data_IF_568149277863
#
_entry.id   IF_568149277863
#
_cell.length_a   1.000
_cell.length_b   1.000
_cell.length_c   1.000
_cell.angle_alpha   90.00
_cell.angle_beta   90.00
_cell.angle_gamma   90.00
#
_symmetry.space_group_name_H-M   'P 1'
#
loop_
_entity.id
_entity.type
_entity.pdbx_description
1 polymer ?
#
# COMPACT_ATOMS: atom_id res chain seq x y z
N UNK A 1 43.11 -8.90 -13.10
CA UNK A 1 42.20 -7.96 -12.06
C UNK A 1 42.39 -6.42 -12.34
N UNK A 2 40.71 -6.26 -11.88
CA UNK A 2 40.14 -4.87 -11.72
C UNK A 2 41.70 -3.63 -11.16
N UNK A 3 41.90 -2.82 -12.39
CA UNK A 3 42.76 -1.18 -11.92
C UNK A 3 42.18 -0.44 -10.88
N UNK A 4 42.98 0.28 -10.37
CA UNK A 4 42.96 1.60 -9.08
C UNK A 4 41.15 2.02 -9.55
N UNK A 5 41.14 2.38 -10.87
CA UNK A 5 40.38 3.08 -11.65
C UNK A 5 38.99 2.90 -11.66
N UNK A 6 38.97 1.23 -11.96
CA UNK A 6 37.54 0.14 -12.25
C UNK A 6 37.42 -0.24 -10.80
N UNK A 7 37.96 -0.44 -9.63
CA UNK A 7 37.87 -0.25 -8.56
C UNK A 7 37.01 1.39 -7.49
N UNK A 8 37.52 2.19 -8.17
CA UNK A 8 37.26 3.33 -7.77
C UNK A 8 35.70 3.50 -8.26
N UNK A 9 35.42 3.26 -9.79
CA UNK A 9 34.17 3.71 -10.52
C UNK A 9 32.77 2.57 -9.88
N UNK A 10 33.58 1.01 -9.38
CA UNK A 10 32.94 0.00 -8.86
C UNK A 10 32.45 0.67 -7.42
N UNK A 11 33.16 1.09 -6.69
CA UNK A 11 32.79 1.79 -5.11
C UNK A 11 31.49 3.04 -5.53
N UNK A 12 31.86 4.04 -6.28
CA UNK A 12 30.90 5.33 -6.69
C UNK A 12 29.41 3.94 -7.59
N UNK A 13 29.60 3.61 -8.18
CA UNK A 13 28.13 2.91 -8.60
C UNK A 13 27.42 1.96 -7.67
N UNK A 14 28.36 1.32 -6.54
CA UNK A 14 27.54 0.68 -5.39
C UNK A 14 27.20 1.84 -4.19
N UNK A 15 27.83 3.14 -4.25
CA UNK A 15 27.41 3.95 -3.72
C UNK A 15 25.85 4.55 -3.79
N UNK A 16 25.93 4.94 -4.61
CA UNK A 16 24.30 5.62 -6.43
C UNK A 16 23.67 4.60 -6.04
N UNK A 17 24.16 3.09 -5.88
CA UNK A 17 22.61 2.07 -5.87
C UNK A 17 22.44 1.76 -4.55
N UNK A 18 23.34 1.96 -3.28
CA UNK A 18 22.45 2.42 -1.55
C UNK A 18 21.58 3.31 -2.05
N UNK A 19 21.89 4.81 -2.24
CA UNK A 19 21.52 5.85 -2.29
C UNK A 19 19.76 5.75 -2.65
N UNK A 20 20.19 5.13 -4.10
CA UNK A 20 18.78 4.96 -4.77
C UNK A 20 17.58 4.35 -3.82
N UNK A 21 18.15 3.31 -3.78
CA UNK A 21 17.27 2.29 -2.80
C UNK A 21 16.96 2.95 -1.62
N UNK A 22 17.83 3.53 -0.85
CA UNK A 22 17.14 4.27 0.08
C UNK A 22 16.54 5.29 0.47
N UNK A 23 16.41 5.83 -0.91
CA UNK A 23 15.37 7.14 -1.76
C UNK A 23 13.96 6.11 -2.04
N UNK A 24 14.26 4.78 -2.53
CA UNK A 24 12.78 4.59 -2.76
C UNK A 24 12.32 4.02 -2.00
N UNK A 25 12.76 3.49 -0.60
CA UNK A 25 12.24 2.57 0.47
C UNK A 25 11.70 4.38 0.88
N UNK A 26 11.97 5.18 1.09
CA UNK A 26 11.56 6.26 1.57
C UNK A 26 10.17 7.05 1.04
N UNK A 27 10.27 6.97 -0.14
CA UNK A 27 9.24 7.05 -1.18
C UNK A 27 8.03 5.90 -0.79
N UNK A 28 7.93 5.02 -0.96
CA UNK A 28 7.51 4.17 -0.75
C UNK A 28 6.59 3.84 0.64
N UNK A 29 7.67 3.83 1.32
CA UNK A 29 6.75 4.50 3.06
C UNK A 29 5.98 5.33 3.16
N UNK A 30 6.44 6.62 2.71
CA UNK A 30 5.54 7.74 2.83
C UNK A 30 4.44 7.31 1.65
N UNK A 31 4.66 6.67 0.91
CA UNK A 31 2.78 6.65 -0.31
C UNK A 31 2.19 5.35 1.12
N UNK A 32 2.89 4.45 1.15
CA UNK A 32 2.32 3.44 2.45
C UNK A 32 1.06 4.49 3.67
N UNK A 33 2.07 5.24 4.33
CA UNK A 33 1.54 5.84 5.08
C UNK A 33 0.24 6.42 4.74
N UNK A 34 0.56 7.05 3.13
CA UNK A 34 -0.68 8.23 3.20
C UNK A 34 -1.71 7.04 2.73
N UNK A 35 -1.37 6.15 2.00
CA UNK A 35 -2.58 5.06 1.71
C UNK A 35 -3.49 4.18 2.89
N UNK A 36 -2.89 4.22 4.07
CA UNK A 36 -3.41 3.45 5.15
C UNK A 36 -3.79 4.14 5.99
N UNK A 37 -3.73 5.54 5.77
CA UNK A 37 -4.15 6.69 6.67
C UNK A 37 -6.13 6.60 5.66
N UNK A 38 -5.85 6.92 4.85
CA UNK A 38 -6.56 7.20 3.48
C UNK A 38 -7.81 6.13 3.90
N UNK A 39 -6.99 4.76 3.66
CA UNK A 39 -7.69 3.68 3.67
C UNK A 39 -8.79 3.11 5.12
N UNK A 40 -8.21 3.68 6.40
CA UNK A 40 -8.94 4.09 7.60
C UNK A 40 -10.02 4.76 7.56
N UNK A 41 -10.03 5.71 7.08
CA UNK A 41 -11.21 6.76 6.68
C UNK A 41 -12.28 5.77 5.89
N UNK A 42 -12.02 5.17 4.90
CA UNK A 42 -12.91 4.23 3.73
C UNK A 42 -13.27 3.08 4.77
N UNK A 43 -12.91 2.26 5.90
CA UNK A 43 -12.65 0.91 6.59
C UNK A 43 -14.23 1.87 7.58
N UNK A 44 -13.66 2.96 7.87
CA UNK A 44 -14.60 3.72 8.85
C UNK A 44 -16.43 4.12 8.36
N UNK A 45 -16.21 4.37 7.18
CA UNK A 45 -17.11 5.05 6.66
C UNK A 45 -17.78 3.85 5.59
N UNK A 46 -17.28 2.89 5.41
CA UNK A 46 -17.63 1.59 5.07
C UNK A 46 -18.82 0.90 6.09
N UNK A 47 -17.88 0.92 7.38
CA UNK A 47 -18.56 -0.06 8.34
C UNK A 47 -19.91 0.68 8.93
N UNK A 48 -19.98 2.58 9.12
CA UNK A 48 -21.33 3.14 9.29
C UNK A 48 -22.08 2.97 8.63
N UNK A 49 -21.69 2.77 7.38
CA UNK A 49 -22.58 2.57 6.15
C UNK A 49 -23.80 1.24 5.68
N UNK A 50 -22.70 0.49 6.44
CA UNK A 50 -23.23 -0.85 6.50
C UNK A 50 -24.29 -1.36 7.57
N UNK A 51 -23.85 -0.64 8.75
CA UNK A 51 -25.06 -0.29 10.01
C UNK A 51 -25.86 0.47 9.62
N UNK A 52 -26.10 1.58 9.16
CA UNK A 52 -26.94 2.46 8.92
C UNK A 52 -27.84 1.61 7.63
N UNK A 53 -27.57 1.03 6.59
CA UNK A 53 -28.62 0.25 6.04
C UNK A 53 -29.28 -0.91 6.64
N UNK A 54 -28.19 -1.39 7.87
CA UNK A 54 -28.98 -2.61 7.98
C UNK A 54 -30.47 -2.34 9.26
N UNK A 55 -30.45 -0.86 9.90
CA UNK A 55 -31.17 -0.09 10.58
C UNK A 55 -32.77 0.28 9.88
N UNK A 56 -32.06 1.04 8.40
CA UNK A 56 -33.23 1.24 7.69
C UNK A 56 -34.16 0.41 6.73
N UNK A 57 -33.15 -0.84 6.56
CA UNK A 57 -33.76 -1.96 5.46
C UNK A 57 -35.06 -2.39 5.82
N UNK A 58 -35.65 -3.07 6.93
CA UNK A 58 -36.88 -3.01 7.73
C UNK A 58 -38.06 -1.97 6.77
N UNK A 59 -37.82 -0.71 7.04
CA UNK A 59 -38.70 0.29 6.46
C UNK A 59 -38.74 0.30 5.03
N UNK A 60 -37.99 -0.20 4.66
CA UNK A 60 -37.90 0.01 2.94
C UNK A 60 -39.00 -1.10 2.07
N UNK A 61 -39.31 -0.20 1.49
CA UNK A 61 -39.88 -0.86 -0.02
C UNK A 61 -39.41 -1.75 -0.81
N UNK A 62 -39.71 -2.84 -1.56
CA UNK A 62 -38.91 -3.81 -1.62
C UNK A 62 -38.02 -3.29 -3.14
N UNK A 63 -38.22 -2.35 -3.53
CA UNK A 63 -37.66 -2.03 -4.84
C UNK A 63 -35.87 -1.01 -4.08
N UNK A 64 -36.94 -0.21 -3.01
CA UNK A 64 -35.49 0.36 -2.17
C UNK A 64 -34.53 -0.26 -1.53
N UNK A 65 -35.13 -1.62 -1.38
CA UNK A 65 -34.14 -2.61 -0.25
C UNK A 65 -33.22 -3.39 -1.40
N UNK A 66 -33.77 -3.83 -2.79
CA UNK A 66 -32.87 -3.74 -3.61
C UNK A 66 -32.06 -3.22 -4.14
N UNK A 67 -32.23 -2.28 -3.88
CA UNK A 67 -31.23 -0.83 -4.44
C UNK A 67 -30.69 -0.59 -3.82
N UNK A 68 -30.27 -0.65 -2.51
CA UNK A 68 -29.49 -0.30 -1.41
C UNK A 68 -28.83 -1.46 -1.18
N UNK A 69 -29.15 -2.88 -1.51
CA UNK A 69 -28.23 -4.05 -1.20
C UNK A 69 -27.25 -3.89 -2.19
N UNK A 70 -27.73 -3.53 -3.33
CA UNK A 70 -26.84 -3.46 -4.57
C UNK A 70 -25.52 -2.76 -4.33
N UNK A 71 -26.13 -1.15 -3.82
CA UNK A 71 -25.21 -0.06 -2.72
C UNK A 71 -23.98 -0.62 -2.31
N UNK A 72 -24.50 -1.31 -1.06
CA UNK A 72 -23.43 -1.57 -0.09
C UNK A 72 -22.92 -2.90 -0.61
N UNK A 73 -23.44 -3.60 -1.74
CA UNK A 73 -22.52 -4.38 -2.39
C UNK A 73 -21.22 -3.82 -3.00
N UNK A 74 -21.61 -2.85 -4.02
CA UNK A 74 -20.46 -1.73 -4.93
C UNK A 74 -19.36 -1.57 -3.21
N UNK A 75 -20.10 -0.62 -2.17
CA UNK A 75 -19.42 0.02 -1.11
C UNK A 75 -18.17 -1.25 -0.18
N UNK A 76 -18.59 -2.41 -0.34
CA UNK A 76 -18.06 -3.20 0.26
C UNK A 76 -16.83 -3.78 -0.73
N UNK A 77 -17.18 -3.74 -1.98
CA UNK A 77 -15.69 -4.00 -3.08
C UNK A 77 -15.13 -2.57 -3.21
N UNK A 78 -15.40 -1.79 -2.87
CA UNK A 78 -14.50 -0.70 -2.68
C UNK A 78 -13.38 -0.71 -1.44
N UNK A 79 -13.76 -1.13 -0.40
CA UNK A 79 -13.85 -1.56 0.42
C UNK A 79 -12.26 -2.61 0.55
N UNK A 80 -13.11 -3.49 -0.24
CA UNK A 80 -11.83 -4.08 -0.49
C UNK A 80 -10.41 -4.56 -1.24
N UNK A 81 -10.89 -3.13 -2.35
CA UNK A 81 -9.68 -2.73 -3.28
C UNK A 81 -8.91 -1.34 -2.63
N UNK A 82 -9.29 -1.10 -1.87
CA UNK A 82 -8.50 -0.20 -1.16
C UNK A 82 -8.05 -1.00 -0.31
N UNK A 83 -8.29 -1.78 0.57
CA UNK A 83 -7.48 -2.77 1.36
C UNK A 83 -6.59 -3.82 0.16
N UNK A 84 -6.81 -3.96 -0.30
CA UNK A 84 -5.90 -4.61 -1.30
C UNK A 84 -5.07 -4.27 -1.50
N UNK A 85 -5.10 -2.60 -2.10
CA UNK A 85 -3.57 -1.91 -2.50
C UNK A 85 -3.22 -1.23 -1.33
N UNK A 86 -3.75 -0.98 -0.53
CA UNK A 86 -2.49 -0.47 0.82
C UNK A 86 -1.71 -2.37 1.13
N UNK A 87 -2.48 -3.12 0.77
CA UNK A 87 -1.35 -4.69 1.52
C UNK A 87 -0.17 -4.52 0.18
N UNK A 88 -0.49 -4.79 -0.83
CA UNK A 88 0.33 -4.60 -1.69
C UNK A 88 1.61 -3.49 -1.74
N UNK A 89 1.05 -2.28 -1.67
CA UNK A 89 2.05 -1.23 -1.17
C UNK A 89 3.45 -1.68 0.23
N UNK A 90 2.44 -2.23 1.07
CA UNK A 90 3.00 -2.97 2.36
C UNK A 90 4.56 -3.64 1.71
N UNK A 91 3.47 -5.17 1.01
CA UNK A 91 4.15 -5.65 0.24
C UNK A 91 5.66 -5.71 -0.34
N UNK A 92 5.40 -4.32 -1.25
CA UNK A 92 6.25 -3.79 -2.48
C UNK A 92 7.39 -3.22 -1.01
N UNK A 93 7.03 -2.20 -0.26
CA UNK A 93 7.90 -1.39 0.75
C UNK A 93 8.87 -2.75 1.52
N UNK A 94 8.02 -3.88 2.04
CA UNK A 94 8.79 -4.76 2.52
C UNK A 94 9.84 -5.52 1.21
N UNK A 95 9.48 -5.68 0.32
CA UNK A 95 10.83 -6.31 -0.74
C UNK A 95 11.94 -5.55 -0.62
N UNK A 96 11.61 -4.04 -1.07
CA UNK A 96 12.51 -2.56 -1.19
C UNK A 96 13.61 -2.98 0.13
N UNK A 97 12.59 -2.68 1.53
CA UNK A 97 13.73 -3.11 2.77
C UNK A 97 14.88 -4.16 2.29
N UNK A 98 14.29 -5.33 2.19
CA UNK A 98 14.83 -6.77 2.28
C UNK A 98 16.18 -6.45 0.83
N UNK A 99 15.78 -6.23 -0.19
CA UNK A 99 17.37 -5.74 -1.39
C UNK A 99 17.69 -4.45 -0.88
N UNK A 100 17.28 -3.50 0.34
CA UNK A 100 18.37 -2.47 0.60
C UNK A 100 19.22 -3.21 1.96
N UNK A 101 19.05 -4.05 2.31
CA UNK A 101 19.79 -4.82 3.45
C UNK A 101 20.81 -5.96 2.74
N UNK A 102 20.32 -6.36 1.95
CA UNK A 102 21.39 -7.36 1.06
C UNK A 102 21.97 -6.76 0.53
N UNK A 103 21.69 -5.62 0.02
CA UNK A 103 23.03 -4.61 -1.29
C UNK A 103 23.83 -4.23 0.24
N UNK A 104 23.03 -3.94 1.45
CA UNK A 104 24.41 -3.19 2.64
C UNK A 104 25.41 -4.23 3.07
N UNK A 105 24.80 -5.91 2.98
CA UNK A 105 25.34 -7.01 3.78
C UNK A 105 26.60 -7.39 2.11
N UNK A 106 26.47 -7.07 0.82
CA UNK A 106 27.13 -7.29 -0.08
C UNK A 106 28.36 -6.70 0.09
N UNK A 107 28.10 -5.48 0.62
CA UNK A 107 29.36 -4.51 1.10
C UNK A 107 29.81 -4.66 2.25
N UNK A 108 29.57 -5.67 3.65
CA UNK A 108 30.75 -6.23 4.72
C UNK A 108 31.58 -7.04 3.93
#
# INVERSE_FOLDING_TARGET
>A
MFSKKEKSSVKELHKKSVMLCKDSVKEINELYDDMKSSYEDIETITAEFLEFVNEITPALDKEAALKIALFSKQIAKIDQCARNGVRDVRDILRNQKKRLAEINNDLK
#
